data_IF_430761847846
#
_entry.id   IF_430761847846
#
_cell.length_a   1.000
_cell.length_b   1.000
_cell.length_c   1.000
_cell.angle_alpha   90.00
_cell.angle_beta   90.00
_cell.angle_gamma   90.00
#
_symmetry.space_group_name_H-M   'P 1'
#
loop_
_entity.id
_entity.type
_entity.pdbx_description
1 polymer ?
#
# COMPACT_ATOMS: atom_id res chain seq x y z
N UNK A 1 -6.87 -4.24 -7.20
CA UNK A 1 -7.04 -3.72 -6.41
C UNK A 1 -5.89 -4.94 -5.22
N UNK A 2 -5.57 -4.44 -4.12
CA UNK A 2 -5.15 -5.28 -3.22
C UNK A 2 -5.73 -6.25 -2.38
N UNK A 3 -4.87 -7.62 -2.37
CA UNK A 3 -5.85 -8.46 -1.85
C UNK A 3 -5.83 -8.63 -0.03
N UNK A 4 -6.81 -8.80 0.64
CA UNK A 4 -6.88 -8.69 2.06
C UNK A 4 -6.05 -9.91 2.84
N UNK A 5 -5.49 -10.79 1.76
CA UNK A 5 -4.03 -11.99 2.37
C UNK A 5 -3.29 -10.99 1.85
N UNK A 6 -2.73 -10.20 0.89
CA UNK A 6 -1.82 -9.34 0.26
C UNK A 6 -1.37 -7.86 1.20
N UNK A 7 -2.36 -7.43 2.00
CA UNK A 7 -2.71 -6.14 2.57
C UNK A 7 -1.34 -5.96 3.67
N UNK A 8 -1.19 -6.97 4.64
CA UNK A 8 -0.12 -7.35 5.59
C UNK A 8 1.19 -7.10 4.62
N UNK A 9 1.28 -7.76 3.73
CA UNK A 9 2.96 -7.88 3.35
C UNK A 9 3.13 -6.22 2.19
N UNK A 10 1.84 -5.63 1.67
CA UNK A 10 2.15 -4.62 1.52
C UNK A 10 2.48 -3.51 1.95
N UNK A 11 1.94 -3.43 3.10
CA UNK A 11 2.37 -2.63 4.11
C UNK A 11 3.70 -2.86 4.86
N UNK A 12 4.02 -4.60 4.74
CA UNK A 12 5.72 -4.21 5.14
C UNK A 12 6.38 -3.66 4.23
N UNK A 13 6.20 -3.71 2.57
CA UNK A 13 6.88 -3.46 2.02
C UNK A 13 7.33 -2.07 2.52
N UNK A 14 5.92 -1.30 2.71
CA UNK A 14 6.37 0.29 2.86
C UNK A 14 7.38 0.57 3.93
N UNK A 15 7.09 0.20 5.12
CA UNK A 15 7.94 0.31 6.29
C UNK A 15 9.57 -0.25 5.86
N UNK A 16 9.73 -1.25 4.78
CA UNK A 16 11.21 -1.36 4.81
C UNK A 16 11.78 -0.34 4.37
N UNK A 17 10.93 0.39 3.17
CA UNK A 17 11.29 1.78 2.64
C UNK A 17 11.41 2.87 3.46
N UNK A 18 11.18 2.51 4.83
CA UNK A 18 11.03 4.08 5.48
C UNK A 18 9.35 4.48 5.80
N UNK A 19 8.70 3.92 4.81
CA UNK A 19 7.26 4.96 4.38
C UNK A 19 6.10 4.47 5.96
N UNK A 20 5.70 4.98 6.75
CA UNK A 20 4.56 4.62 7.44
C UNK A 20 3.63 4.41 6.91
N UNK A 21 3.15 3.00 7.10
CA UNK A 21 1.92 2.52 5.80
C UNK A 21 0.89 1.95 7.23
N UNK A 22 -0.63 2.26 7.39
CA UNK A 22 -1.48 1.29 7.90
C UNK A 22 -2.43 0.31 6.98
N UNK A 23 -2.74 -0.93 6.94
CA UNK A 23 -4.11 -1.30 6.70
C UNK A 23 -5.38 -0.81 7.12
N UNK A 24 -6.47 -0.98 6.25
CA UNK A 24 -7.70 -0.82 6.65
C UNK A 24 -8.57 -1.32 6.01
N UNK A 25 -9.67 -1.08 6.36
CA UNK A 25 -10.89 -1.30 5.64
C UNK A 25 -12.15 -0.21 4.76
N UNK A 26 -12.17 0.06 3.78
CA UNK A 26 -12.73 1.53 3.23
C UNK A 26 -13.99 0.22 2.76
N UNK A 27 -15.33 1.50 2.50
CA UNK A 27 -16.30 0.97 1.93
C UNK A 27 -16.59 -0.12 0.60
N UNK A 28 -15.69 0.00 0.11
CA UNK A 28 -15.44 -1.05 -1.02
C UNK A 28 -14.60 -2.05 -0.65
N UNK A 29 -13.47 -2.08 -0.16
CA UNK A 29 -12.61 -3.51 0.50
C UNK A 29 -11.73 -2.77 1.10
N UNK A 30 -10.48 -3.30 1.14
CA UNK A 30 -9.06 -3.09 2.21
C UNK A 30 -8.47 -2.15 1.27
N UNK A 31 -8.05 -1.19 2.03
CA UNK A 31 -7.41 -0.09 1.89
C UNK A 31 -5.86 0.00 2.11
N UNK A 32 -5.09 0.71 2.13
CA UNK A 32 -3.78 0.98 2.57
C UNK A 32 -3.77 2.47 2.71
N UNK A 33 -3.28 3.04 4.22
CA UNK A 33 -3.57 4.43 4.60
C UNK A 33 -1.64 4.71 4.76
N UNK A 34 -1.44 6.13 3.81
CA UNK A 34 -0.17 6.25 3.82
C UNK A 34 -0.31 8.05 4.48
N UNK A 35 0.81 8.99 4.82
CA UNK A 35 0.71 10.31 4.71
C UNK A 35 0.52 10.81 3.06
N UNK A 36 0.34 11.66 3.28
CA UNK A 36 -0.27 12.75 1.70
C UNK A 36 1.39 12.91 1.37
N UNK A 37 2.40 13.46 2.08
CA UNK A 37 3.57 13.37 1.77
C UNK A 37 3.96 12.19 1.32
N UNK A 38 3.91 10.88 1.58
CA UNK A 38 4.74 9.82 1.04
C UNK A 38 3.56 8.94 -0.37
N UNK A 39 2.38 9.92 -0.51
CA UNK A 39 1.82 8.80 -1.30
C UNK A 39 1.75 8.84 -2.78
N UNK A 40 2.83 9.55 -3.44
CA UNK A 40 3.45 9.28 -4.59
C UNK A 40 4.91 8.10 -4.26
N UNK A 41 5.93 8.54 -3.50
CA UNK A 41 6.22 6.87 -3.19
C UNK A 41 5.90 5.62 -2.86
N UNK A 42 4.92 6.20 -1.91
CA UNK A 42 4.13 4.38 -1.76
C UNK A 42 3.78 3.85 -2.90
N UNK A 43 3.01 4.19 -3.42
CA UNK A 43 2.40 4.09 -4.55
C UNK A 43 3.51 3.38 -5.52
N UNK A 44 4.80 4.54 -5.95
CA UNK A 44 5.62 3.73 -7.01
C UNK A 44 6.01 2.41 -6.38
N UNK A 45 6.63 2.35 -4.89
CA UNK A 45 6.91 1.54 -4.17
C UNK A 45 5.95 -0.28 -4.44
N UNK A 46 4.81 0.11 -4.02
CA UNK A 46 3.53 -1.16 -4.10
C UNK A 46 3.70 -1.18 -5.64
N UNK A 47 3.78 -0.63 -6.38
CA UNK A 47 3.28 -0.65 -7.95
C UNK A 47 4.49 -1.78 -8.49
N UNK A 48 6.05 -1.75 -8.19
CA UNK A 48 7.50 -1.87 -8.35
C UNK A 48 7.19 -3.37 -7.77
N UNK A 49 6.57 -3.32 -6.65
CA UNK A 49 6.40 -4.68 -5.81
C UNK A 49 5.01 -5.80 -6.36
N UNK A 50 4.21 -5.24 -7.10
CA UNK A 50 3.29 -5.82 -7.74
C UNK A 50 1.75 -5.92 -7.08
N UNK A 51 2.15 -5.16 -5.91
CA UNK A 51 0.61 -4.82 -4.99
C UNK A 51 -0.74 -3.65 -5.75
N UNK A 52 0.08 -3.22 -6.77
CA UNK A 52 -0.70 -2.33 -7.48
C UNK A 52 -0.74 -2.02 -9.17
N UNK A 53 -1.46 -2.74 -9.67
CA UNK A 53 -1.66 -2.36 -10.70
C UNK A 53 -1.70 -1.39 -11.99
N UNK A 54 -0.74 -0.98 -13.06
CA UNK A 54 -0.52 0.00 -13.42
C UNK A 54 -1.52 -0.32 -14.69
N UNK A 55 -2.94 0.32 -14.96
CA UNK A 55 -3.78 0.66 -15.44
C UNK A 55 -3.71 2.08 -16.12
#
# INVERSE_FOLDING_TARGET
>A
GIDILELEAAVRVLWREGIYAASGMGCTGPIIQVSDANLQKAKNILKESGYLATL
#
